data_IF_973312402984
#
_entry.id   IF_973312402984
#
_cell.length_a   1.000
_cell.length_b   1.000
_cell.length_c   1.000
_cell.angle_alpha   90.00
_cell.angle_beta   90.00
_cell.angle_gamma   90.00
#
_symmetry.space_group_name_H-M   'P 1'
#
loop_
_entity.id
_entity.type
_entity.pdbx_description
1 polymer ?
#
# COMPACT_ATOMS: atom_id res chain seq x y z
N UNK A 1 -1.63 7.07 24.71
CA UNK A 1 -3.03 6.13 24.43
C UNK A 1 -2.59 5.99 22.39
N UNK A 2 -1.82 5.01 22.38
CA UNK A 2 -2.17 4.51 20.87
C UNK A 2 -3.20 3.67 20.60
N UNK A 3 -4.01 4.11 20.03
CA UNK A 3 -5.50 3.35 20.01
C UNK A 3 -5.26 1.69 19.42
N UNK A 4 -6.36 0.80 20.54
CA UNK A 4 -5.99 -0.83 20.45
C UNK A 4 -6.46 -1.02 19.03
N UNK A 5 -6.94 -0.68 17.97
CA UNK A 5 -7.27 -1.30 17.63
C UNK A 5 -6.86 -1.13 15.93
N UNK A 6 -5.61 -0.62 16.08
CA UNK A 6 -4.46 -0.20 14.15
C UNK A 6 -3.47 -1.54 14.30
N UNK A 7 -4.12 -2.96 13.40
CA UNK A 7 -2.98 -3.74 13.71
C UNK A 7 -2.21 -3.34 11.96
N UNK A 8 -0.95 -3.48 12.11
CA UNK A 8 0.21 -2.94 10.94
C UNK A 8 0.44 -4.39 10.17
N UNK A 9 0.18 -4.90 9.74
CA UNK A 9 0.54 -5.91 8.95
C UNK A 9 1.29 -5.41 7.16
N UNK A 10 1.96 -6.44 7.24
CA UNK A 10 3.18 -6.47 6.20
C UNK A 10 2.18 -6.91 4.76
N UNK A 11 2.19 -6.11 3.67
CA UNK A 11 1.56 -6.10 2.11
C UNK A 11 1.68 -7.57 1.61
N UNK A 12 0.78 -8.20 0.98
CA UNK A 12 0.38 -9.83 0.44
C UNK A 12 0.13 -9.81 -0.83
N UNK A 13 0.10 -10.74 -1.43
CA UNK A 13 -0.36 -10.67 -2.87
C UNK A 13 -2.13 -10.09 -3.17
N UNK A 14 -2.42 -10.76 -1.90
CA UNK A 14 -4.13 -10.55 -1.89
C UNK A 14 -4.45 -9.10 -1.52
N UNK A 15 -3.79 -8.17 -1.42
CA UNK A 15 -3.77 -6.44 -0.85
C UNK A 15 -4.02 -5.93 -1.87
N UNK A 16 -3.38 -6.41 -3.50
CA UNK A 16 -2.86 -5.26 -4.46
C UNK A 16 -4.39 -4.94 -4.96
N UNK A 17 -5.85 -5.72 -4.82
CA UNK A 17 -6.87 -4.96 -5.03
C UNK A 17 -7.23 -4.07 -4.07
N UNK A 18 -7.23 -3.62 -3.00
CA UNK A 18 -7.11 -2.46 -1.66
C UNK A 18 -6.26 -1.62 -1.99
N UNK A 19 -5.06 -1.88 -2.16
CA UNK A 19 -3.62 -0.85 -2.96
C UNK A 19 -4.36 -0.31 -4.15
N UNK A 20 -4.67 -0.87 -4.52
CA UNK A 20 -5.04 -0.08 -6.39
C UNK A 20 -5.93 0.83 -6.11
N UNK A 21 -7.25 0.21 -5.10
CA UNK A 21 -8.26 0.89 -4.88
C UNK A 21 -7.71 2.54 -4.43
N UNK A 22 -6.99 2.75 -3.62
CA UNK A 22 -6.37 3.90 -3.28
C UNK A 22 -5.63 4.71 -4.39
N UNK A 23 -4.70 3.96 -5.23
CA UNK A 23 -3.81 4.47 -6.32
C UNK A 23 -4.45 4.81 -7.23
N UNK A 24 -5.93 4.65 -7.46
CA UNK A 24 -7.01 5.23 -8.50
C UNK A 24 -7.81 6.09 -8.27
N UNK A 25 -8.06 6.52 -6.93
CA UNK A 25 -8.62 7.42 -6.36
C UNK A 25 -7.71 8.95 -6.94
N UNK A 26 -8.63 9.61 -7.29
CA UNK A 26 -8.01 10.82 -7.83
C UNK A 26 -8.14 11.99 -6.78
N UNK A 27 -8.74 12.03 -5.68
CA UNK A 27 -8.94 12.71 -4.57
C UNK A 27 -8.30 12.51 -4.00
N UNK A 28 -7.96 10.85 -3.58
CA UNK A 28 -6.26 10.61 -2.93
C UNK A 28 -5.31 11.08 -3.28
N UNK A 29 -4.70 10.64 -4.80
CA UNK A 29 -3.69 10.69 -5.47
C UNK A 29 -3.42 12.45 -5.60
N UNK A 30 -4.29 13.45 -5.84
CA UNK A 30 -3.96 14.85 -5.80
C UNK A 30 -3.20 15.14 -4.50
N UNK A 31 -3.66 14.40 -3.33
CA UNK A 31 -2.71 15.01 -2.28
C UNK A 31 -1.26 13.88 -2.26
N UNK A 32 -1.28 13.19 -2.31
CA UNK A 32 -0.09 12.17 -2.77
C UNK A 32 1.23 12.54 -4.08
N UNK A 33 0.30 12.16 -4.78
CA UNK A 33 1.54 12.34 -6.15
C UNK A 33 0.97 12.96 -6.97
N UNK A 34 -0.39 13.83 -7.54
CA UNK A 34 -0.58 14.20 -8.63
C UNK A 34 -1.69 13.73 -9.76
N UNK A 35 -1.47 12.79 -9.67
CA UNK A 35 -2.09 11.65 -10.40
C UNK A 35 -2.44 10.48 -9.88
N UNK A 36 -3.31 10.11 -10.63
CA UNK A 36 -3.82 8.66 -10.47
C UNK A 36 -2.69 7.39 -10.93
N UNK A 37 -2.64 6.25 -10.47
CA UNK A 37 -1.41 5.11 -10.97
C UNK A 37 -2.17 4.76 -11.83
N UNK A 38 -1.82 4.59 -13.02
CA UNK A 38 -2.47 3.35 -14.38
C UNK A 38 -1.97 1.97 -13.45
N UNK A 39 -2.58 0.89 -14.00
CA UNK A 39 -2.79 -0.41 -13.42
C UNK A 39 -1.32 -1.29 -13.35
N UNK A 40 -0.85 -1.11 -14.82
CA UNK A 40 0.76 -1.47 -14.72
C UNK A 40 1.09 -1.14 -13.85
N UNK A 41 1.97 0.50 -13.45
CA UNK A 41 2.81 0.95 -12.96
C UNK A 41 2.21 1.03 -11.07
N UNK A 42 1.21 0.74 -10.93
CA UNK A 42 0.61 0.24 -9.70
C UNK A 42 0.81 -1.58 -9.35
N UNK A 43 1.16 -2.48 -10.58
CA UNK A 43 1.28 -3.38 -9.90
C UNK A 43 2.91 -4.00 -9.98
N UNK A 44 3.51 -2.71 -10.77
CA UNK A 44 5.17 -2.94 -10.80
C UNK A 44 5.49 -2.41 -9.63
N UNK A 45 5.23 -1.44 -8.67
CA UNK A 45 5.49 -0.69 -7.58
C UNK A 45 4.83 -1.53 -6.26
N UNK A 46 3.71 -2.32 -6.51
CA UNK A 46 3.47 -3.31 -5.42
C UNK A 46 4.06 -4.39 -5.54
N UNK A 47 4.77 -4.90 -6.59
CA UNK A 47 5.44 -5.91 -6.55
C UNK A 47 7.02 -5.71 -5.72
N UNK A 48 7.74 -5.05 -6.15
CA UNK A 48 8.69 -3.95 -5.90
C UNK A 48 8.63 -3.90 -4.27
N UNK A 49 7.25 -3.25 -3.85
CA UNK A 49 7.00 -3.60 -2.10
C UNK A 49 6.91 -4.92 -1.82
N UNK A 50 6.57 -5.88 -2.48
CA UNK A 50 6.44 -7.28 -1.80
C UNK A 50 7.51 -7.63 -1.44
N UNK A 51 8.56 -7.74 -2.71
CA UNK A 51 9.90 -8.26 -2.54
C UNK A 51 10.84 -7.34 -1.33
N UNK A 52 10.52 -6.25 -1.13
CA UNK A 52 11.02 -5.43 -0.31
C UNK A 52 10.61 -6.11 1.21
N UNK A 53 9.19 -6.09 1.12
CA UNK A 53 8.92 -7.06 2.74
C UNK A 53 9.80 -8.42 3.28
N UNK A 54 9.89 -9.12 2.13
CA UNK A 54 10.88 -9.90 1.66
C UNK A 54 12.38 -9.76 2.81
N UNK A 55 12.97 -8.65 2.03
CA UNK A 55 14.02 -8.39 2.66
C UNK A 55 14.87 -7.57 3.74
N UNK A 56 13.40 -7.22 4.09
CA UNK A 56 13.82 -5.90 4.99
C UNK A 56 12.30 -5.85 6.41
N UNK A 57 12.38 -6.55 7.03
CA UNK A 57 11.53 -7.15 8.57
C UNK A 57 11.42 -5.83 9.34
N UNK A 58 11.97 -4.67 8.69
CA UNK A 58 12.48 -2.78 9.21
C UNK A 58 11.00 -2.23 8.87
N UNK A 59 9.97 -2.47 9.83
CA UNK A 59 8.40 -1.60 9.99
C UNK A 59 8.22 -0.04 9.27
N UNK A 60 8.80 -0.42 7.35
CA UNK A 60 7.99 0.79 6.57
C UNK A 60 6.83 0.52 5.92
N UNK A 61 6.49 -0.77 5.91
CA UNK A 61 5.35 -0.80 4.88
C UNK A 61 4.43 -1.94 5.23
N UNK A 62 3.67 -0.65 5.82
CA UNK A 62 2.09 -1.70 6.83
C UNK A 62 1.06 -1.30 5.59
N UNK A 63 -0.20 -2.38 5.93
CA UNK A 63 -1.72 -2.44 5.63
C UNK A 63 -2.22 -1.68 6.85
N UNK A 64 -3.59 -1.30 7.36
CA UNK A 64 -4.08 -0.97 8.27
C UNK A 64 -5.20 -1.88 8.49
N UNK A 65 -5.82 -2.65 9.54
CA UNK A 65 -7.11 -3.31 9.04
C UNK A 65 -7.63 -2.58 10.91
N UNK A 66 -9.01 -2.70 10.62
CA UNK A 66 -9.92 -2.38 11.54
C UNK A 66 -10.46 -3.96 12.27
#
# INVERSE_FOLDING_TARGET
>A
MISERLILNHYSFSDFKDYFQLGSDIDVMKMVAGRINEECEARERFENMLNDNVENLIFEKFKVTL
#
